data_IF_028750160380
#
_entry.id   IF_028750160380
#
_cell.length_a   1.000
_cell.length_b   1.000
_cell.length_c   1.000
_cell.angle_alpha   90.00
_cell.angle_beta   90.00
_cell.angle_gamma   90.00
#
_symmetry.space_group_name_H-M   'P 1'
#
loop_
_entity.id
_entity.type
_entity.pdbx_description
1 polymer ?
#
# COMPACT_ATOMS: atom_id res chain seq x y z
N UNK A 1 20.45 17.89 18.59
CA UNK A 1 19.72 17.54 17.49
C UNK A 1 18.99 16.34 16.67
N UNK A 2 18.07 17.22 16.10
CA UNK A 2 16.58 16.77 16.30
C UNK A 2 16.59 16.30 14.77
N UNK A 3 16.79 14.88 14.02
CA UNK A 3 16.70 14.62 13.04
C UNK A 3 15.04 14.68 12.59
N UNK A 4 14.07 15.37 12.00
CA UNK A 4 13.09 15.85 11.29
C UNK A 4 12.29 13.92 10.93
N UNK A 5 12.17 13.14 11.68
CA UNK A 5 11.86 11.98 11.19
C UNK A 5 10.78 11.61 9.85
N UNK A 6 11.12 11.75 8.47
CA UNK A 6 9.97 11.50 7.23
C UNK A 6 8.53 10.85 8.21
N UNK A 7 7.53 11.63 7.54
CA UNK A 7 6.51 11.64 8.38
C UNK A 7 5.81 10.07 8.24
N UNK A 8 6.20 8.99 7.17
CA UNK A 8 6.09 8.09 7.13
C UNK A 8 6.71 7.18 7.69
N UNK A 9 8.20 7.48 7.58
CA UNK A 9 9.17 6.67 8.73
C UNK A 9 8.45 6.61 10.03
N UNK A 10 7.62 6.87 10.95
CA UNK A 10 7.26 6.72 12.12
C UNK A 10 5.90 5.91 11.65
N UNK A 11 5.51 5.69 10.71
CA UNK A 11 4.37 4.46 10.68
C UNK A 11 4.99 2.95 10.12
N UNK A 12 6.05 3.54 9.39
CA UNK A 12 6.99 1.71 9.29
C UNK A 12 7.65 1.43 10.98
N UNK A 13 8.04 2.53 11.11
CA UNK A 13 8.76 2.27 12.58
C UNK A 13 7.92 1.05 13.41
N UNK A 14 6.60 1.58 13.60
CA UNK A 14 5.59 1.12 14.29
C UNK A 14 5.44 0.26 13.66
N UNK A 15 5.38 -0.15 12.54
CA UNK A 15 4.84 -1.42 11.72
C UNK A 15 5.63 -2.82 12.12
N UNK A 16 7.09 -1.85 11.69
CA UNK A 16 7.87 -2.62 12.23
C UNK A 16 8.37 -3.39 13.52
N UNK A 17 8.04 -2.34 14.82
CA UNK A 17 8.08 -2.62 15.88
C UNK A 17 6.85 -4.00 16.58
N UNK A 18 5.57 -3.51 15.75
CA UNK A 18 4.01 -4.98 15.89
C UNK A 18 4.85 -6.00 15.15
N UNK A 19 5.41 -5.93 14.18
CA UNK A 19 5.19 -7.71 13.86
C UNK A 19 6.82 -8.09 13.94
N UNK A 20 7.39 -7.32 14.68
CA UNK A 20 9.13 -7.99 15.11
C UNK A 20 9.71 -8.15 13.94
N UNK A 21 9.61 -6.96 12.82
CA UNK A 21 10.68 -6.78 11.61
C UNK A 21 11.89 -6.12 11.28
N UNK A 22 12.68 -5.89 10.78
CA UNK A 22 13.60 -4.99 10.19
C UNK A 22 13.08 -4.17 9.24
N UNK A 23 13.08 -2.85 9.22
CA UNK A 23 12.96 -1.21 8.21
C UNK A 23 14.17 -1.22 7.46
N UNK A 24 13.92 -1.74 6.55
CA UNK A 24 14.67 -1.37 5.21
C UNK A 24 14.83 0.56 5.03
N UNK A 25 15.56 0.74 4.38
CA UNK A 25 15.50 2.10 3.98
C UNK A 25 16.87 2.44 3.04
N UNK A 26 16.74 3.12 1.73
CA UNK A 26 17.62 3.59 1.36
C UNK A 26 17.66 4.88 0.86
N UNK A 27 18.69 5.83 0.86
CA UNK A 27 18.91 7.11 0.68
C UNK A 27 19.74 7.44 -0.42
N UNK A 28 18.96 8.88 -1.03
CA UNK A 28 20.25 9.50 -2.22
C UNK A 28 20.81 10.63 -2.01
N UNK A 29 21.02 10.95 -2.67
CA UNK A 29 21.78 12.44 -2.70
C UNK A 29 20.43 13.74 -2.60
N UNK A 30 20.46 14.28 -1.62
CA UNK A 30 19.22 15.55 -1.53
C UNK A 30 20.47 16.66 -2.26
N UNK A 31 19.88 16.77 -3.17
CA UNK A 31 20.75 18.24 -3.51
C UNK A 31 19.49 19.55 -2.96
N UNK A 32 20.27 20.08 -2.13
CA UNK A 32 20.02 21.64 -1.93
C UNK A 32 20.28 22.90 -2.56
N UNK A 33 19.42 22.61 -3.79
CA UNK A 33 19.88 23.72 -4.82
C UNK A 33 18.45 24.23 -5.04
N UNK A 34 17.56 24.61 -3.98
CA UNK A 34 17.05 25.90 -4.27
C UNK A 34 17.08 26.76 -2.81
N UNK A 35 17.62 27.66 -3.17
CA UNK A 35 17.78 28.81 -2.07
C UNK A 35 15.73 29.03 -1.97
N UNK A 36 15.30 28.33 -0.81
CA UNK A 36 13.98 28.92 -0.62
C UNK A 36 13.99 29.28 1.21
N UNK A 37 14.07 30.54 1.63
CA UNK A 37 13.93 30.89 2.62
C UNK A 37 12.59 30.64 3.37
N UNK A 38 13.17 28.94 4.22
CA UNK A 38 11.84 28.99 5.38
C UNK A 38 12.66 29.13 6.42
N UNK A 39 12.52 29.20 7.75
CA UNK A 39 13.11 29.44 9.07
C UNK A 39 12.76 27.95 9.69
N UNK A 40 13.92 27.37 9.85
CA UNK A 40 13.07 26.16 10.66
C UNK A 40 13.02 24.52 10.44
N UNK A 41 13.80 24.38 9.34
CA UNK A 41 13.95 23.05 8.46
C UNK A 41 15.84 22.92 9.24
N UNK A 42 16.28 22.16 10.10
CA UNK A 42 17.43 21.53 10.44
C UNK A 42 17.66 20.84 9.42
N UNK A 43 18.68 20.93 8.14
CA UNK A 43 19.22 20.33 7.13
C UNK A 43 20.43 19.38 7.68
N UNK A 44 20.82 18.53 8.43
CA UNK A 44 22.32 17.96 8.16
C UNK A 44 22.52 16.69 7.46
N UNK A 45 23.23 16.70 6.68
CA UNK A 45 23.65 15.45 5.92
C UNK A 45 22.88 15.58 4.49
N UNK A 46 23.12 15.40 3.14
CA UNK A 46 23.23 15.17 2.00
C UNK A 46 22.29 14.20 1.64
N UNK A 47 21.68 13.51 2.33
CA UNK A 47 20.73 12.35 2.03
C UNK A 47 19.73 12.32 2.24
N UNK A 48 18.42 12.46 1.33
CA UNK A 48 17.06 12.04 1.44
C UNK A 48 16.77 10.57 1.30
N UNK A 49 15.47 10.75 2.53
CA UNK A 49 15.06 8.68 2.58
C UNK A 49 14.59 8.71 0.78
N UNK A 50 14.87 7.79 0.44
CA UNK A 50 14.43 7.40 -0.93
C UNK A 50 13.49 6.54 -1.12
N UNK A 51 13.44 5.40 0.00
CA UNK A 51 12.62 4.03 -0.07
C UNK A 51 12.73 4.22 1.26
N UNK A 52 11.66 3.51 1.66
CA UNK A 52 10.77 2.91 2.88
C UNK A 52 10.45 1.56 2.45
N UNK A 53 11.04 0.28 3.26
CA UNK A 53 10.26 -1.26 2.67
C UNK A 53 10.31 -1.88 3.79
N UNK A 54 9.47 -2.91 3.79
CA UNK A 54 9.13 -3.59 4.98
C UNK A 54 8.98 -5.00 3.98
N UNK A 55 9.25 -6.28 4.95
CA UNK A 55 9.28 -7.74 4.66
C UNK A 55 8.06 -8.36 5.54
N UNK A 56 6.80 -8.27 5.87
CA UNK A 56 6.13 -9.00 7.05
C UNK A 56 5.80 -10.43 6.37
N UNK A 57 6.45 -11.53 7.28
CA UNK A 57 6.14 -12.32 7.30
C UNK A 57 5.01 -13.02 7.50
N UNK A 58 3.90 -13.90 7.07
CA UNK A 58 2.11 -14.10 7.60
C UNK A 58 2.39 -15.65 6.78
N UNK A 59 2.29 -16.51 7.69
CA UNK A 59 1.33 -18.19 7.42
C UNK A 59 2.19 -18.13 6.54
N UNK A 60 3.44 -18.65 6.12
CA UNK A 60 4.27 -18.90 5.32
C UNK A 60 4.56 -17.80 3.67
N UNK A 61 4.09 -17.21 3.90
CA UNK A 61 4.07 -16.20 2.78
C UNK A 61 4.91 -14.29 3.00
N UNK A 62 5.14 -13.86 2.12
CA UNK A 62 5.96 -12.89 2.30
C UNK A 62 5.19 -11.38 1.89
N UNK A 63 4.86 -10.57 2.41
CA UNK A 63 3.99 -9.26 2.08
C UNK A 63 5.23 -8.22 2.24
N UNK A 64 5.33 -8.15 1.54
CA UNK A 64 6.86 -6.82 0.81
C UNK A 64 5.69 -5.78 0.56
N UNK A 65 6.02 -4.61 0.86
CA UNK A 65 5.93 -3.26 1.46
C UNK A 65 7.04 -2.16 1.06
N UNK A 66 7.13 -1.56 -0.28
CA UNK A 66 7.77 -0.47 -0.85
C UNK A 66 7.21 1.02 -0.72
N UNK A 67 7.39 2.01 -0.07
CA UNK A 67 7.21 3.37 -0.43
C UNK A 67 8.62 4.20 -1.07
N UNK A 68 7.93 4.64 -2.16
CA UNK A 68 8.96 5.53 -2.59
C UNK A 68 8.95 6.73 -2.72
N UNK A 69 9.54 7.95 -1.92
CA UNK A 69 9.04 8.97 -0.99
C UNK A 69 10.43 10.12 -1.56
N UNK A 70 10.90 10.09 -2.61
CA UNK A 70 11.90 10.73 -3.13
C UNK A 70 11.00 11.25 -4.26
N UNK A 71 11.42 11.38 -5.52
CA UNK A 71 10.71 12.46 -6.66
C UNK A 71 9.82 11.47 -7.39
N UNK A 72 9.72 10.00 -6.77
CA UNK A 72 8.47 9.39 -7.32
C UNK A 72 7.76 8.75 -6.21
N UNK A 73 6.39 9.47 -5.66
CA UNK A 73 6.03 9.61 -4.85
C UNK A 73 4.77 8.44 -4.77
N UNK A 74 5.51 6.85 -4.91
CA UNK A 74 4.53 5.89 -5.41
C UNK A 74 4.45 4.58 -4.27
N UNK A 75 3.72 3.77 -3.47
CA UNK A 75 3.84 2.92 -2.81
C UNK A 75 3.89 1.42 -3.91
N UNK A 76 4.50 0.34 -3.51
CA UNK A 76 3.92 -0.82 -3.69
C UNK A 76 4.01 -1.92 -2.98
N UNK A 77 2.69 -2.72 -3.22
CA UNK A 77 2.37 -4.01 -2.26
C UNK A 77 3.11 -4.99 -2.97
N UNK A 78 3.22 -6.58 -2.50
CA UNK A 78 3.78 -7.44 -3.29
C UNK A 78 3.71 -8.27 -2.49
N UNK A 79 3.03 -9.63 -3.03
CA UNK A 79 2.91 -10.81 -2.48
C UNK A 79 3.09 -11.97 -3.16
N UNK A 80 3.89 -13.10 -3.31
CA UNK A 80 4.05 -13.99 -3.93
C UNK A 80 3.69 -15.35 -3.38
N UNK A 81 2.73 -16.00 -3.91
CA UNK A 81 1.98 -16.77 -3.15
C UNK A 81 2.65 -18.36 -3.45
N UNK A 82 3.59 -18.96 -2.16
CA UNK A 82 4.25 -19.92 -1.98
C UNK A 82 2.99 -21.26 -1.69
N UNK A 83 4.24 -22.73 -1.95
CA UNK A 83 3.23 -23.81 -1.59
C UNK A 83 1.99 -24.68 -2.02
N UNK A 84 2.42 -24.05 -3.44
CA UNK A 84 1.31 -24.57 -4.04
C UNK A 84 0.05 -23.46 -3.51
N UNK A 85 -0.27 -22.35 -3.12
CA UNK A 85 -0.99 -21.77 -2.69
C UNK A 85 -1.40 -20.74 -3.98
N UNK A 86 -3.09 -20.49 -4.71
CA UNK A 86 -3.56 -19.91 -5.84
C UNK A 86 -4.88 -19.36 -5.29
N UNK A 87 -4.63 -18.60 -6.41
CA UNK A 87 -5.82 -17.47 -6.40
C UNK A 87 -6.56 -17.42 -7.47
N UNK A 88 -7.42 -17.07 -8.09
CA UNK A 88 -7.97 -16.69 -8.78
C UNK A 88 -7.98 -15.56 -9.13
N UNK A 89 -7.66 -15.10 -10.87
CA UNK A 89 -7.05 -13.80 -11.66
C UNK A 89 -8.00 -12.60 -11.17
N UNK A 90 -7.49 -11.61 -10.42
CA UNK A 90 -8.65 -10.55 -9.93
C UNK A 90 -7.59 -8.88 -10.54
N UNK A 91 -8.90 -8.24 -10.70
CA UNK A 91 -7.97 -6.40 -10.02
C UNK A 91 -9.11 -5.47 -10.14
N UNK A 92 -8.56 -5.17 -9.26
CA UNK A 92 -9.05 -4.07 -8.36
C UNK A 92 -8.88 -2.28 -8.98
N UNK A 93 -9.47 -1.67 -9.26
CA UNK A 93 -9.38 -0.39 -9.79
C UNK A 93 -10.54 0.83 -9.29
N UNK A 94 -10.12 1.87 -9.72
CA UNK A 94 -10.78 3.21 -9.24
C UNK A 94 -11.72 2.95 -10.07
N UNK A 95 -12.72 2.71 -10.08
CA UNK A 95 -13.83 3.52 -10.62
C UNK A 95 -14.00 4.91 -11.57
N UNK A 96 -14.20 5.09 -12.57
CA UNK A 96 -14.34 6.74 -13.12
C UNK A 96 -14.87 7.69 -12.57
N UNK A 97 -14.52 9.13 -12.41
CA UNK A 97 -15.69 9.46 -11.73
C UNK A 97 -17.19 9.66 -12.27
N UNK A 98 -17.24 9.73 -13.95
CA UNK A 98 -18.41 9.44 -14.59
C UNK A 98 -19.19 8.62 -14.05
N UNK A 99 -18.38 7.32 -14.54
CA UNK A 99 -19.52 6.50 -13.26
C UNK A 99 -20.52 6.27 -12.32
N UNK A 100 -19.88 7.42 -11.37
CA UNK A 100 -20.25 7.59 -9.69
C UNK A 100 -21.21 8.60 -9.91
N UNK A 101 -21.35 9.24 -10.95
CA UNK A 101 -22.63 10.29 -11.16
C UNK A 101 -24.28 9.72 -11.60
N UNK A 102 -23.84 8.44 -11.94
CA UNK A 102 -25.25 7.80 -12.20
C UNK A 102 -25.45 6.32 -11.58
N UNK A 103 -24.67 5.99 -11.04
CA UNK A 103 -24.89 4.69 -9.75
C UNK A 103 -24.13 4.56 -8.67
N UNK A 104 -24.64 5.01 -7.58
CA UNK A 104 -24.48 4.19 -5.84
C UNK A 104 -23.69 3.01 -6.24
N UNK A 105 -22.16 3.18 -6.44
CA UNK A 105 -21.41 1.73 -6.28
C UNK A 105 -20.36 2.26 -5.41
N UNK A 106 -19.95 1.10 -5.07
CA UNK A 106 -18.52 1.28 -4.51
C UNK A 106 -17.52 1.19 -5.89
N UNK A 107 -16.61 2.24 -5.15
CA UNK A 107 -15.89 3.41 -5.66
C UNK A 107 -15.01 2.31 -5.84
N UNK A 108 -14.11 1.61 -5.17
CA UNK A 108 -13.36 0.46 -5.71
C UNK A 108 -14.27 -0.55 -6.53
N UNK A 109 -13.55 -0.75 -7.72
CA UNK A 109 -14.06 -2.24 -8.72
C UNK A 109 -13.69 -3.22 -8.58
N UNK A 110 -13.84 -4.47 -8.53
CA UNK A 110 -13.48 -5.80 -8.56
C UNK A 110 -14.09 -6.42 -9.67
N UNK A 111 -13.09 -6.52 -10.68
CA UNK A 111 -12.91 -7.34 -11.56
C UNK A 111 -12.79 -9.04 -11.36
N UNK A 112 -13.23 -10.30 -11.53
CA UNK A 112 -12.95 -11.07 -11.58
C UNK A 112 -13.96 -12.41 -12.24
N UNK A 113 -13.39 -13.20 -12.42
CA UNK A 113 -13.94 -14.46 -13.00
C UNK A 113 -14.64 -15.43 -12.50
N UNK A 114 -14.19 -15.60 -10.95
CA UNK A 114 -14.59 -15.87 -9.97
C UNK A 114 -15.43 -14.97 -9.10
N UNK A 115 -17.30 -15.61 -8.66
CA UNK A 115 -18.15 -14.77 -8.25
C UNK A 115 -17.74 -14.51 -6.68
N UNK A 116 -17.29 -15.54 -6.36
CA UNK A 116 -17.28 -15.88 -4.82
C UNK A 116 -16.11 -14.98 -4.32
N UNK A 117 -14.87 -15.02 -4.99
CA UNK A 117 -13.61 -14.41 -4.63
C UNK A 117 -14.08 -13.01 -4.92
N UNK A 118 -14.85 -12.51 -5.99
CA UNK A 118 -15.05 -11.61 -5.99
C UNK A 118 -16.09 -10.47 -4.62
N UNK A 119 -17.11 -11.35 -4.78
CA UNK A 119 -17.94 -10.92 -3.62
C UNK A 119 -17.14 -10.73 -2.00
N UNK A 120 -15.98 -11.74 -1.69
CA UNK A 120 -15.12 -11.88 -1.21
C UNK A 120 -14.45 -10.12 -0.65
N UNK A 121 -13.69 -10.23 -2.21
CA UNK A 121 -13.02 -9.19 -1.99
C UNK A 121 -13.76 -7.91 -2.06
N UNK A 122 -15.19 -7.45 -2.52
CA UNK A 122 -15.97 -6.58 -2.52
C UNK A 122 -16.19 -6.06 -0.69
N UNK A 123 -16.49 -7.13 -0.24
CA UNK A 123 -16.64 -6.93 1.10
C UNK A 123 -15.47 -6.74 1.90
N UNK A 124 -14.44 -7.63 2.02
CA UNK A 124 -12.96 -7.21 2.80
C UNK A 124 -12.40 -5.76 2.32
N UNK A 125 -12.70 -5.12 1.34
CA UNK A 125 -12.63 -3.96 0.79
C UNK A 125 -13.21 -2.67 1.71
N UNK A 126 -14.61 -3.40 2.28
CA UNK A 126 -15.29 -2.16 2.70
C UNK A 126 -14.95 -2.63 4.26
N UNK A 127 -14.42 -3.52 4.75
CA UNK A 127 -14.36 -4.13 6.55
C UNK A 127 -13.10 -3.58 6.73
N UNK A 128 -12.06 -3.57 5.88
CA UNK A 128 -10.63 -2.94 6.03
C UNK A 128 -11.07 -1.17 5.97
N UNK A 129 -12.06 -0.57 5.62
CA UNK A 129 -11.43 0.74 5.29
C UNK A 129 -11.25 1.76 3.72
N UNK A 130 -10.60 0.13 3.16
CA UNK A 130 -10.09 0.80 2.01
C UNK A 130 -11.15 1.22 0.93
N UNK A 131 -12.42 1.00 1.09
CA UNK A 131 -13.38 2.22 0.04
C UNK A 131 -13.25 3.09 0.82
N UNK A 132 -13.57 3.41 1.99
CA UNK A 132 -13.49 4.61 2.84
C UNK A 132 -12.59 5.82 2.49
N UNK A 133 -11.50 5.18 2.11
CA UNK A 133 -9.96 6.07 2.00
C UNK A 133 -10.12 6.41 0.59
N UNK A 134 -10.73 5.40 -0.64
CA UNK A 134 -10.89 5.84 -1.90
C UNK A 134 -11.66 6.66 -1.99
N UNK A 135 -12.65 6.97 -1.40
CA UNK A 135 -13.77 8.11 -0.99
C UNK A 135 -13.37 9.37 -1.13
N UNK A 136 -12.77 9.40 0.14
CA UNK A 136 -12.23 10.93 0.58
C UNK A 136 -11.19 11.21 0.34
N UNK A 137 -10.08 9.99 -0.27
CA UNK A 137 -8.90 10.97 -0.14
C UNK A 137 -8.06 10.33 -1.55
N UNK A 138 -8.34 10.49 -3.02
CA UNK A 138 -8.09 10.41 -4.08
C UNK A 138 -7.00 8.99 -4.03
N UNK A 139 -7.23 8.14 -3.15
CA UNK A 139 -6.76 6.94 -3.48
C UNK A 139 -7.30 5.95 -4.28
N UNK A 140 -6.37 5.65 -5.52
CA UNK A 140 -6.60 5.08 -6.76
C UNK A 140 -5.51 3.71 -7.10
N UNK A 141 -5.53 2.71 -6.23
CA UNK A 141 -5.11 1.65 -6.30
C UNK A 141 -5.58 0.43 -7.84
N UNK A 142 -4.20 0.49 -8.22
CA UNK A 142 -4.22 -0.75 -9.19
C UNK A 142 -3.55 -1.87 -8.59
N UNK A 143 -4.69 -2.87 -8.17
CA UNK A 143 -4.11 -4.64 -7.55
C UNK A 143 -4.72 -5.48 -8.76
N UNK A 144 -3.97 -6.13 -8.91
CA UNK A 144 -3.81 -7.42 -9.57
C UNK A 144 -3.41 -8.98 -9.48
N UNK A 145 -4.34 -9.63 -8.94
CA UNK A 145 -3.64 -11.08 -9.03
C UNK A 145 -3.46 -11.99 -10.60
N UNK A 146 -2.16 -12.05 -10.47
CA UNK A 146 -1.33 -13.11 -11.55
C UNK A 146 -0.32 -14.19 -10.92
N UNK A 147 0.44 -14.23 -11.26
CA UNK A 147 1.27 -14.43 -10.44
C UNK A 147 2.07 -14.63 -9.24
N UNK A 148 2.22 -13.47 -9.67
CA UNK A 148 1.98 -12.39 -8.20
C UNK A 148 0.30 -11.59 -7.72
N UNK A 149 0.28 -10.99 -6.76
CA UNK A 149 -0.88 -10.16 -5.77
C UNK A 149 0.39 -8.80 -5.94
N UNK A 150 -0.21 -7.62 -6.71
CA UNK A 150 0.76 -6.50 -7.18
C UNK A 150 0.02 -5.00 -6.45
N UNK A 151 0.20 -4.57 -5.59
CA UNK A 151 -0.76 -3.33 -5.51
C UNK A 151 0.61 -2.00 -5.79
N UNK A 152 -0.09 -1.12 -6.33
CA UNK A 152 0.26 0.00 -7.03
C UNK A 152 -0.12 1.07 -6.82
N UNK A 153 -0.34 2.25 -6.11
CA UNK A 153 -0.71 3.56 -5.60
C UNK A 153 0.44 4.85 -5.48
N UNK A 154 0.01 6.23 -6.02
CA UNK A 154 0.78 6.95 -5.97
C UNK A 154 0.44 7.14 -4.49
N UNK A 155 1.30 7.91 -3.87
CA UNK A 155 1.26 8.61 -2.14
C UNK A 155 0.79 10.00 -2.48
N UNK A 156 0.48 10.47 -3.34
CA UNK A 156 0.10 12.22 -3.53
C UNK A 156 -0.82 12.85 -3.21
N UNK A 157 -1.40 12.16 -1.84
CA UNK A 157 -2.92 12.11 -1.17
C UNK A 157 -2.79 12.70 0.30
N UNK A 158 -3.77 13.58 0.71
CA UNK A 158 -4.09 14.05 1.89
C UNK A 158 -3.67 13.05 3.61
N UNK A 159 -4.22 11.73 2.96
CA UNK A 159 -4.66 10.55 4.36
C UNK A 159 -4.07 9.30 3.79
N UNK A 160 -2.62 9.69 3.18
CA UNK A 160 -1.59 8.56 2.51
C UNK A 160 -1.05 7.60 3.30
N UNK A 161 -1.02 8.31 5.02
CA UNK A 161 -1.07 7.58 6.35
C UNK A 161 -1.93 6.38 6.24
N UNK A 162 -2.91 6.78 6.24
CA UNK A 162 -3.98 5.98 6.93
C UNK A 162 -4.14 4.88 5.88
N UNK A 163 -3.38 3.91 4.85
CA UNK A 163 -3.42 3.05 4.15
C UNK A 163 -2.69 2.11 4.21
N UNK A 164 -1.83 2.23 5.13
CA UNK A 164 -0.45 1.22 5.22
C UNK A 164 -1.28 -0.07 5.89
N UNK A 165 -1.72 -0.14 6.98
CA UNK A 165 -2.24 -0.85 7.59
C UNK A 165 -3.38 -1.42 7.27
N UNK A 166 -4.49 -0.89 6.61
CA UNK A 166 -5.33 -1.54 5.72
C UNK A 166 -5.19 -2.52 4.66
N UNK A 167 -4.03 -1.67 3.75
CA UNK A 167 -3.59 -2.78 2.94
C UNK A 167 -2.61 -3.93 3.46
N UNK A 168 -2.06 -3.82 4.42
CA UNK A 168 -1.39 -4.54 5.39
C UNK A 168 -2.42 -6.00 5.54
N UNK A 169 -3.76 -5.33 6.39
CA UNK A 169 -4.65 -6.11 6.44
C UNK A 169 -5.30 -7.29 5.51
N UNK A 170 -5.72 -5.96 4.38
CA UNK A 170 -5.78 -6.90 3.27
C UNK A 170 -5.49 -7.53 2.50
N UNK A 171 -3.95 -7.72 2.85
CA UNK A 171 -3.09 -8.92 1.95
C UNK A 171 -3.29 -10.26 2.99
N UNK A 172 -3.43 -9.82 4.11
CA UNK A 172 -3.81 -10.69 5.23
C UNK A 172 -4.63 -11.51 4.92
N UNK A 173 -6.05 -11.31 5.17
CA UNK A 173 -7.15 -11.22 4.48
C UNK A 173 -6.83 -12.12 3.14
N UNK A 174 -6.28 -11.82 2.28
CA UNK A 174 -5.89 -12.58 0.91
C UNK A 174 -5.41 -13.95 0.83
N UNK A 175 -4.31 -13.77 1.47
CA UNK A 175 -3.61 -15.04 2.24
C UNK A 175 -4.70 -15.87 3.04
N UNK A 176 -5.15 -15.62 3.86
CA UNK A 176 -6.10 -16.43 4.39
C UNK A 176 -7.33 -16.90 3.94
N UNK A 177 -7.82 -16.46 3.35
CA UNK A 177 -8.69 -16.84 1.79
C UNK A 177 -8.00 -18.27 1.25
N UNK A 178 -6.56 -17.77 0.52
CA UNK A 178 -6.26 -18.96 -0.02
C UNK A 178 -5.76 -19.59 0.57
N UNK A 179 -5.62 -20.05 1.86
CA UNK A 179 -5.19 -21.06 2.46
C UNK A 179 -6.46 -22.31 3.12
N UNK A 180 -7.64 -21.57 3.25
CA UNK A 180 -9.14 -22.06 3.32
C UNK A 180 -9.43 -22.47 2.32
N UNK A 181 -9.38 -21.91 0.70
CA UNK A 181 -10.11 -22.37 -0.42
C UNK A 181 -8.68 -23.15 -0.95
N UNK A 182 -7.90 -23.72 -0.29
CA UNK A 182 -6.71 -24.55 -1.41
C UNK A 182 -7.57 -25.03 -2.57
N UNK A 183 -7.01 -24.38 -3.57
CA UNK A 183 -7.54 -25.54 -4.92
C UNK A 183 -6.47 -25.95 -5.42
#
# INVERSE_FOLDING_TARGET
MRIHVNLFEEQFYQVASEEAIELHKDYEPGSSKLITFMPGADYNDDLRVKTLGLEIPYKKQIIAVEYQVGDIQMAQFNCELKHGLRISDFKITYRSHYTRLFLKKNILKVASSDQYLKKYLEDKLMENGLEVIARNNLFTPIMESKKTIKTDFSLSFEDRKKVLNPMIQFYKDLIDFCIQHKI
#
